data_IF_794274608414
#
_entry.id   IF_794274608414
#
_cell.length_a   1.000
_cell.length_b   1.000
_cell.length_c   1.000
_cell.angle_alpha   90.00
_cell.angle_beta   90.00
_cell.angle_gamma   90.00
#
_symmetry.space_group_name_H-M   'P 1'
#
loop_
_entity.id
_entity.type
_entity.pdbx_description
1 polymer ?
#
# COMPACT_ATOMS: atom_id res chain seq x y z
N UNK A 1 8.10 -13.62 1.02
CA UNK A 1 7.34 -12.82 1.26
C UNK A 1 7.16 -11.93 2.68
N UNK A 2 6.70 -10.81 2.54
CA UNK A 2 7.29 -9.79 3.97
C UNK A 2 6.25 -10.32 4.51
N UNK A 3 4.72 -10.50 5.17
CA UNK A 3 3.75 -10.95 5.55
C UNK A 3 3.74 -12.67 6.08
N UNK A 4 4.79 -13.67 5.71
CA UNK A 4 5.07 -14.33 6.52
C UNK A 4 5.25 -15.00 8.07
N UNK A 5 5.76 -13.44 8.10
CA UNK A 5 5.97 -13.87 10.12
C UNK A 5 4.20 -13.72 10.38
N UNK A 6 3.38 -13.59 9.97
CA UNK A 6 1.89 -13.67 10.61
C UNK A 6 1.63 -14.98 10.37
N UNK A 7 2.13 -15.93 9.71
CA UNK A 7 1.61 -17.02 9.41
C UNK A 7 1.56 -18.39 10.86
N UNK A 8 2.54 -17.78 11.62
CA UNK A 8 3.15 -18.21 13.48
C UNK A 8 1.89 -17.69 14.22
N UNK A 9 1.35 -16.80 14.17
CA UNK A 9 0.07 -16.40 14.68
C UNK A 9 -1.09 -17.18 14.57
N UNK A 10 -1.79 -17.94 13.07
CA UNK A 10 -2.40 -18.38 13.35
C UNK A 10 -2.24 -20.15 13.67
N UNK A 11 -0.87 -20.78 14.46
CA UNK A 11 -1.11 -21.80 15.28
C UNK A 11 -1.92 -21.10 16.86
N UNK A 12 -1.47 -19.83 17.41
CA UNK A 12 -2.62 -19.58 18.64
C UNK A 12 -3.90 -19.15 18.31
N UNK A 13 -4.44 -20.35 19.17
CA UNK A 13 -6.04 -20.14 18.47
C UNK A 13 -6.90 -19.88 20.40
N UNK A 14 -7.44 -19.13 20.18
CA UNK A 14 -8.45 -18.27 19.05
C UNK A 14 -7.35 -17.26 18.85
N UNK A 15 -6.80 -16.83 17.68
CA UNK A 15 -6.54 -15.53 16.76
C UNK A 15 -6.91 -14.32 17.08
N UNK A 16 -6.88 -13.41 18.19
CA UNK A 16 -7.24 -12.01 18.60
C UNK A 16 -7.33 -11.69 18.18
N UNK A 17 -8.16 -10.45 17.47
CA UNK A 17 -7.46 -8.85 16.63
C UNK A 17 -8.78 -8.05 17.02
N UNK A 18 -8.04 -6.86 17.33
CA UNK A 18 -8.39 -5.73 17.86
C UNK A 18 -8.22 -4.47 16.64
N UNK A 19 -9.72 -4.27 16.42
CA UNK A 19 -9.74 -3.21 15.29
C UNK A 19 -10.73 -2.25 15.82
N UNK A 20 -9.77 -0.72 16.20
CA UNK A 20 -10.22 0.32 16.77
C UNK A 20 -10.70 1.47 15.67
N UNK A 21 -11.77 1.49 15.46
CA UNK A 21 -12.28 2.38 14.73
C UNK A 21 -12.87 3.88 15.35
N UNK A 22 -12.07 4.77 15.04
CA UNK A 22 -12.02 6.04 15.12
C UNK A 22 -12.22 6.68 13.80
N UNK A 23 -12.59 6.75 13.26
CA UNK A 23 -13.37 6.91 11.87
C UNK A 23 -14.87 7.12 11.74
N UNK A 24 -15.63 7.59 10.23
CA UNK A 24 -17.12 7.24 10.30
C UNK A 24 -16.96 5.25 9.57
N UNK A 25 -18.32 4.81 10.48
CA UNK A 25 -18.48 3.39 10.70
C UNK A 25 -18.56 3.12 9.08
N UNK A 26 -19.27 4.05 8.05
CA UNK A 26 -19.55 3.33 6.26
C UNK A 26 -18.58 4.01 5.41
N UNK A 27 -17.19 4.43 6.04
CA UNK A 27 -16.06 5.31 5.73
C UNK A 27 -15.12 3.76 4.76
N UNK A 28 -14.97 3.61 3.64
CA UNK A 28 -14.19 3.15 2.98
C UNK A 28 -13.27 2.44 3.71
N UNK A 29 -12.22 2.92 4.03
CA UNK A 29 -11.11 2.66 4.59
C UNK A 29 -11.53 1.77 5.72
N UNK A 30 -12.59 1.77 6.56
CA UNK A 30 -12.97 0.84 7.90
C UNK A 30 -14.19 -0.45 6.79
N UNK A 31 -14.75 -0.29 5.93
CA UNK A 31 -15.76 -1.14 5.45
C UNK A 31 -14.69 -2.10 4.69
N UNK A 32 -13.78 -1.78 4.10
CA UNK A 32 -12.83 -2.25 3.30
C UNK A 32 -12.02 -3.24 4.22
N UNK A 33 -11.34 -2.90 5.31
CA UNK A 33 -10.67 -3.91 5.85
C UNK A 33 -11.73 -4.63 6.97
N UNK A 34 -12.85 -4.28 7.38
CA UNK A 34 -13.22 -4.99 8.55
C UNK A 34 -14.45 -6.35 7.50
N UNK A 35 -14.90 -6.15 6.82
CA UNK A 35 -16.05 -7.05 5.78
C UNK A 35 -14.66 -8.31 5.63
N UNK A 36 -14.16 -8.23 4.85
CA UNK A 36 -13.19 -9.53 4.48
C UNK A 36 -12.71 -10.21 5.95
N UNK A 37 -12.38 -9.30 6.59
CA UNK A 37 -11.86 -9.88 8.59
C UNK A 37 -12.93 -10.65 8.97
N UNK A 38 -14.25 -9.75 8.59
CA UNK A 38 -15.37 -10.44 9.13
C UNK A 38 -16.21 -11.95 8.90
N UNK A 39 -16.09 -11.71 7.09
CA UNK A 39 -16.24 -13.32 6.20
C UNK A 39 -15.17 -13.95 7.00
N UNK A 40 -13.78 -13.76 7.33
CA UNK A 40 -12.95 -14.76 7.71
C UNK A 40 -13.36 -15.37 9.30
N UNK A 41 -13.94 -14.66 9.82
CA UNK A 41 -14.10 -14.50 11.71
C UNK A 41 -15.90 -15.80 10.99
N UNK A 42 -16.35 -15.26 10.20
CA UNK A 42 -17.76 -16.21 9.89
C UNK A 42 -17.65 -17.67 9.50
N UNK A 43 -16.10 -17.44 8.34
CA UNK A 43 -16.07 -19.00 7.84
C UNK A 43 -15.15 -19.93 8.76
N UNK A 44 -14.31 -19.28 9.42
CA UNK A 44 -13.32 -20.18 10.36
C UNK A 44 -14.08 -20.33 11.45
N UNK A 45 -14.41 -19.84 12.20
CA UNK A 45 -15.17 -19.54 13.74
C UNK A 45 -14.60 -19.09 14.74
N UNK A 46 -14.86 -18.55 15.99
CA UNK A 46 -14.75 -18.58 16.96
C UNK A 46 -13.60 -19.13 18.29
N UNK A 47 -13.45 -20.08 17.50
CA UNK A 47 -12.29 -20.77 18.53
C UNK A 47 -11.45 -20.38 17.31
N UNK A 48 -11.29 -20.17 16.16
CA UNK A 48 -10.24 -19.33 15.74
C UNK A 48 -9.80 -18.04 15.19
N UNK A 49 -10.99 -17.48 15.42
CA UNK A 49 -10.84 -15.85 14.49
C UNK A 49 -11.50 -15.29 15.50
N UNK A 50 -11.11 -14.11 16.34
CA UNK A 50 -12.21 -13.62 17.56
C UNK A 50 -11.65 -11.87 16.88
N UNK A 51 -12.60 -11.10 16.33
CA UNK A 51 -12.68 -9.84 15.77
C UNK A 51 -12.92 -9.04 17.16
N UNK A 52 -12.31 -7.95 17.85
CA UNK A 52 -12.99 -7.33 18.52
C UNK A 52 -12.65 -5.90 18.25
N UNK A 53 -14.08 -5.51 18.10
CA UNK A 53 -14.33 -4.34 17.06
C UNK A 53 -14.98 -2.91 18.04
N UNK A 54 -13.75 -1.92 18.48
CA UNK A 54 -14.18 -0.74 19.48
C UNK A 54 -14.27 0.23 18.93
N UNK A 55 -15.03 1.89 19.68
CA UNK A 55 -14.51 2.48 19.12
C UNK A 55 -13.58 3.34 19.99
N UNK A 56 -12.29 4.45 19.85
CA UNK A 56 -11.47 4.84 21.28
C UNK A 56 -12.26 5.10 22.43
N UNK A 57 -13.27 5.33 22.82
CA UNK A 57 -13.62 5.42 23.96
C UNK A 57 -13.98 3.96 24.67
N UNK A 58 -14.17 3.06 23.85
CA UNK A 58 -14.50 1.57 24.30
C UNK A 58 -12.91 0.96 24.65
N UNK A 59 -12.24 1.05 23.38
CA UNK A 59 -11.15 0.77 23.73
C UNK A 59 -10.17 1.39 25.14
N UNK A 60 -10.54 2.61 25.56
CA UNK A 60 -9.55 3.49 26.73
C UNK A 60 -10.19 2.65 27.85
N UNK A 61 -11.50 1.92 27.49
CA UNK A 61 -12.25 1.50 28.69
C UNK A 61 -12.26 0.12 29.05
N UNK A 62 -11.68 -0.49 28.04
CA UNK A 62 -11.58 -2.15 28.09
C UNK A 62 -10.11 -2.39 28.69
N UNK A 63 -10.41 -2.98 29.88
CA UNK A 63 -9.05 -3.62 30.97
C UNK A 63 -8.07 -4.00 29.69
N UNK A 64 -6.86 -4.08 29.82
CA UNK A 64 -5.52 -5.09 28.97
C UNK A 64 -5.88 -6.18 29.55
N UNK A 65 -6.56 -7.09 29.01
CA UNK A 65 -6.88 -8.82 28.06
C UNK A 65 -5.42 -9.05 28.16
N UNK A 66 -4.42 -9.71 28.64
CA UNK A 66 -3.71 -10.51 27.58
C UNK A 66 -3.84 -11.44 26.86
N UNK A 67 -3.17 -10.79 25.49
CA UNK A 67 -3.25 -11.33 23.97
C UNK A 67 -4.01 -10.63 22.91
N UNK A 68 -4.03 -9.58 23.00
CA UNK A 68 -4.24 -9.28 21.33
C UNK A 68 -3.00 -9.57 20.73
N UNK A 69 -3.31 -10.75 19.26
CA UNK A 69 -2.39 -10.71 18.03
C UNK A 69 -2.15 -9.78 17.06
N UNK A 70 -3.05 -9.20 16.86
CA UNK A 70 -3.34 -7.93 16.29
C UNK A 70 -4.04 -6.96 16.69
N UNK A 71 -3.11 -5.70 16.69
CA UNK A 71 -3.89 -4.54 16.52
C UNK A 71 -4.10 -3.57 15.66
N UNK A 72 -4.86 -2.81 14.92
CA UNK A 72 -5.47 -1.90 14.33
C UNK A 72 -6.01 -0.48 14.56
N UNK A 73 -5.74 0.89 14.31
CA UNK A 73 -6.15 1.75 14.68
C UNK A 73 -6.49 1.96 12.93
N UNK A 74 -7.51 2.37 13.04
CA UNK A 74 -8.50 2.82 11.50
C UNK A 74 -9.17 3.99 11.51
N UNK A 75 -8.56 4.99 10.43
CA UNK A 75 -9.26 6.59 10.67
C UNK A 75 -8.92 6.85 9.09
N UNK A 76 -10.19 7.18 8.92
CA UNK A 76 -9.91 8.36 7.54
C UNK A 76 -8.58 9.11 7.23
N UNK A 77 -8.92 9.60 6.27
CA UNK A 77 -7.57 10.84 5.76
C UNK A 77 -8.39 11.95 6.61
N UNK A 78 -9.68 12.76 6.30
CA UNK A 78 -9.72 13.36 6.98
C UNK A 78 -10.33 13.38 8.07
N UNK A 79 -10.38 12.61 8.93
CA UNK A 79 -10.51 12.28 9.86
C UNK A 79 -9.46 12.97 10.95
N UNK A 80 -9.62 13.87 12.11
CA UNK A 80 -9.25 14.77 13.52
C UNK A 80 -9.24 13.34 14.20
N UNK A 81 -7.85 13.73 14.39
CA UNK A 81 -7.35 12.94 15.96
C UNK A 81 -8.45 12.65 17.39
N UNK A 82 -8.69 11.77 18.32
CA UNK A 82 -9.22 12.10 19.30
C UNK A 82 -8.57 12.67 20.62
N UNK A 83 -9.33 13.53 21.33
CA UNK A 83 -8.37 13.78 22.28
C UNK A 83 -6.90 13.33 22.88
N UNK A 84 -5.97 14.43 23.00
CA UNK A 84 -4.56 13.63 23.31
C UNK A 84 -4.94 12.42 24.25
N UNK A 85 -5.61 12.47 25.14
CA UNK A 85 -5.70 11.24 26.82
C UNK A 85 -6.07 10.59 25.86
N UNK A 86 -7.37 10.35 25.21
CA UNK A 86 -7.63 9.60 24.53
C UNK A 86 -7.10 8.38 23.19
N UNK A 87 -6.58 9.24 22.96
CA UNK A 87 -5.34 9.46 21.81
C UNK A 87 -3.99 8.07 22.79
N UNK A 88 -3.66 8.84 23.29
CA UNK A 88 -2.43 8.01 24.22
C UNK A 88 -2.87 6.30 24.96
N UNK A 89 -3.99 6.60 25.22
CA UNK A 89 -4.74 5.06 25.74
C UNK A 89 -4.88 4.33 24.87
N UNK A 90 -5.59 4.85 23.42
CA UNK A 90 -5.68 4.15 22.46
C UNK A 90 -4.10 3.12 21.78
N UNK A 91 -3.34 4.26 21.77
CA UNK A 91 -2.15 3.96 21.26
C UNK A 91 -1.27 2.85 22.04
N UNK A 92 -1.51 2.96 23.35
CA UNK A 92 -0.88 1.86 24.45
C UNK A 92 -1.87 1.09 24.42
N UNK A 93 -2.83 0.35 24.30
CA UNK A 93 -3.93 -0.45 23.32
C UNK A 93 -3.08 -1.36 22.05
N UNK A 94 -2.91 -0.60 21.51
CA UNK A 94 -3.10 -0.87 19.96
C UNK A 94 -1.34 -1.54 20.29
N UNK A 95 -0.37 -0.61 20.73
CA UNK A 95 1.35 -1.16 20.81
C UNK A 95 1.26 -2.63 21.65
N UNK A 96 0.44 -2.66 22.83
CA UNK A 96 0.74 -3.61 23.75
C UNK A 96 0.30 -5.35 23.02
N UNK A 97 -0.36 -5.00 21.53
CA UNK A 97 -0.41 -6.38 20.63
C UNK A 97 0.84 -6.90 20.08
N UNK A 98 1.07 -8.51 19.62
CA UNK A 98 2.48 -8.38 18.80
C UNK A 98 2.51 -8.09 17.78
N UNK A 99 1.29 -7.98 16.74
CA UNK A 99 1.70 -6.97 16.29
C UNK A 99 0.40 -6.19 16.17
N UNK A 100 0.78 -4.34 15.64
CA UNK A 100 -0.02 -3.36 15.30
C UNK A 100 0.52 -2.61 14.56
N UNK A 101 -0.52 -1.56 14.27
CA UNK A 101 -0.32 -0.87 13.17
C UNK A 101 -1.39 0.00 13.16
N UNK A 102 -1.46 1.06 11.93
CA UNK A 102 -2.74 1.77 11.77
C UNK A 102 -3.27 1.28 9.89
N UNK A 103 -4.34 2.15 9.78
CA UNK A 103 -5.02 2.36 8.42
C UNK A 103 -5.40 3.32 8.28
N UNK A 104 -4.65 4.49 7.34
CA UNK A 104 -5.51 5.86 7.19
C UNK A 104 -4.67 6.71 7.63
N UNK A 105 -5.41 7.62 8.12
CA UNK A 105 -4.91 8.27 9.30
C UNK A 105 -4.09 8.25 10.63
N UNK A 106 -4.57 6.79 10.69
CA UNK A 106 -4.05 5.45 11.79
C UNK A 106 -2.53 5.83 11.83
N UNK A 107 -2.31 5.66 10.49
CA UNK A 107 -0.18 5.84 10.30
C UNK A 107 -0.15 7.28 10.63
N UNK A 108 -0.44 7.94 10.50
CA UNK A 108 -0.08 9.43 10.62
C UNK A 108 0.00 9.51 12.38
N UNK A 109 -1.02 9.16 12.97
CA UNK A 109 -0.93 9.47 14.87
C UNK A 109 -0.20 8.22 15.33
N UNK A 110 0.09 7.40 14.78
CA UNK A 110 1.36 6.68 15.48
C UNK A 110 2.80 6.81 15.34
N UNK A 111 2.91 7.48 14.14
CA UNK A 111 3.81 8.05 13.62
C UNK A 111 4.17 9.97 14.29
N UNK A 112 3.27 10.29 14.61
CA UNK A 112 3.17 11.44 15.01
C UNK A 112 3.90 10.94 17.04
N UNK A 113 3.14 9.92 17.23
CA UNK A 113 3.44 9.63 18.74
C UNK A 113 4.52 9.57 18.54
N UNK A 114 5.51 8.62 17.70
CA UNK A 114 7.24 8.56 17.57
C UNK A 114 7.03 7.24 17.99
N UNK A 115 6.22 6.18 17.46
CA UNK A 115 5.69 4.99 17.66
C UNK A 115 6.53 4.33 16.46
N UNK A 116 6.25 4.99 15.16
CA UNK A 116 7.20 4.29 13.97
C UNK A 116 8.60 4.83 13.70
N UNK A 117 9.17 5.25 14.50
CA UNK A 117 10.32 5.73 14.28
C UNK A 117 11.37 4.64 13.76
N UNK A 118 12.19 4.90 12.64
CA UNK A 118 12.92 3.88 11.69
C UNK A 118 12.19 2.85 11.07
N UNK A 119 10.31 3.05 11.04
CA UNK A 119 10.10 1.87 10.23
C UNK A 119 9.50 2.13 8.77
N UNK A 120 9.72 1.97 7.97
CA UNK A 120 8.53 1.67 6.97
C UNK A 120 7.34 1.69 6.74
N UNK A 121 6.60 3.15 6.44
CA UNK A 121 4.94 3.25 6.91
C UNK A 121 4.49 3.25 5.36
N UNK A 122 3.20 2.97 5.09
CA UNK A 122 2.59 3.57 4.03
C UNK A 122 1.34 3.94 4.63
N UNK A 123 1.50 5.30 4.38
CA UNK A 123 0.34 6.93 4.34
C UNK A 123 -0.29 6.52 3.37
N UNK A 124 -1.47 7.42 3.64
CA UNK A 124 -2.23 7.91 2.80
C UNK A 124 -1.32 9.41 1.93
N UNK A 125 -1.63 9.39 0.49
CA UNK A 125 -0.55 10.49 0.02
C UNK A 125 -1.23 12.05 0.27
N UNK A 126 -2.42 11.97 0.32
CA UNK A 126 -3.50 13.73 0.67
C UNK A 126 -2.86 13.36 2.16
N UNK A 127 -1.58 12.97 2.74
CA UNK A 127 -1.40 13.39 4.47
C UNK A 127 -0.17 13.39 4.54
N UNK A 128 0.73 13.54 3.09
CA UNK A 128 2.02 13.68 2.92
C UNK A 128 2.48 15.19 3.21
N UNK A 129 1.81 16.30 3.01
CA UNK A 129 2.26 17.08 3.55
C UNK A 129 2.02 17.50 5.21
N UNK A 130 1.22 17.09 5.63
CA UNK A 130 1.22 17.00 6.93
C UNK A 130 2.77 16.31 7.41
N UNK A 131 3.45 15.75 6.85
CA UNK A 131 4.80 14.64 7.31
C UNK A 131 6.11 15.33 6.98
N UNK A 132 5.93 16.60 7.13
CA UNK A 132 7.82 17.15 7.24
C UNK A 132 8.20 16.95 8.32
N UNK A 133 7.49 16.95 9.31
CA UNK A 133 8.25 16.79 10.63
C UNK A 133 8.52 15.42 10.85
N UNK A 134 7.76 14.35 10.04
CA UNK A 134 7.81 12.67 9.74
C UNK A 134 8.64 11.81 9.23
N UNK A 135 9.63 12.40 7.97
CA UNK A 135 9.78 11.76 7.46
C UNK A 135 11.59 11.76 7.95
N UNK A 136 12.00 12.89 9.52
CA UNK A 136 12.97 12.60 10.61
C UNK A 136 12.56 11.34 11.20
N UNK A 137 11.37 10.58 11.74
CA UNK A 137 10.99 9.74 12.17
C UNK A 137 10.74 8.28 11.36
N UNK A 138 10.00 8.12 10.38
CA UNK A 138 9.58 6.96 9.69
C UNK A 138 9.84 7.24 8.48
N UNK A 139 10.19 5.80 7.75
CA UNK A 139 10.44 5.62 5.97
C UNK A 139 9.11 5.86 5.63
N UNK A 140 8.80 7.35 4.81
CA UNK A 140 7.43 6.44 4.16
C UNK A 140 7.79 5.93 2.85
N UNK A 141 6.99 5.03 2.40
CA UNK A 141 6.78 3.81 1.02
C UNK A 141 5.83 5.14 0.24
N UNK A 142 6.02 4.82 -1.11
CA UNK A 142 4.80 4.60 -1.79
C UNK A 142 3.85 3.53 -2.23
N UNK A 143 4.37 2.84 -1.28
CA UNK A 143 3.08 1.22 -1.57
C UNK A 143 1.68 1.37 -0.76
N UNK A 144 1.17 0.46 -0.99
CA UNK A 144 -0.23 0.34 -0.44
C UNK A 144 -0.48 0.06 0.93
N UNK A 145 0.86 -0.46 1.02
CA UNK A 145 0.75 -0.92 2.52
C UNK A 145 1.99 -1.93 3.12
N UNK A 146 2.49 -1.91 3.96
CA UNK A 146 3.73 -2.13 4.76
C UNK A 146 3.32 -3.37 5.82
N UNK A 147 4.35 -4.00 6.00
CA UNK A 147 4.96 -5.17 7.31
C UNK A 147 6.14 -4.89 7.29
N UNK A 148 6.67 -3.93 8.69
CA UNK A 148 7.82 -3.66 8.86
C UNK A 148 8.11 -4.12 10.26
N UNK A 149 9.02 -5.48 10.66
CA UNK A 149 8.72 -5.75 12.37
C UNK A 149 7.91 -6.51 12.68
N UNK A 150 7.29 -5.95 13.27
CA UNK A 150 5.92 -6.39 14.13
C UNK A 150 4.71 -4.70 13.77
N UNK A 151 5.29 -4.17 13.17
CA UNK A 151 4.35 -2.64 12.43
C UNK A 151 3.77 -3.16 10.82
N UNK A 152 2.20 -2.77 11.48
CA UNK A 152 1.70 -2.29 10.09
C UNK A 152 1.24 -1.37 9.82
N UNK A 153 1.15 -1.20 8.14
CA UNK A 153 0.74 -0.11 8.27
C UNK A 153 -0.14 0.09 6.48
N UNK A 154 -1.43 0.33 6.32
CA UNK A 154 -1.98 0.69 5.29
C UNK A 154 -2.12 2.23 4.81
N UNK A 155 -2.23 2.44 3.65
CA UNK A 155 -2.55 3.88 3.27
C UNK A 155 -4.77 3.47 2.81
N UNK A 156 -5.38 3.06 3.82
CA UNK A 156 -6.45 3.01 3.53
C UNK A 156 -7.25 3.26 2.62
N UNK A 157 -8.63 3.55 2.06
CA UNK A 157 -9.51 3.79 1.22
C UNK A 157 -9.66 2.25 0.26
N UNK A 158 -9.41 1.50 -0.82
CA UNK A 158 -9.81 0.71 -1.28
C UNK A 158 -9.20 -0.52 -1.10
N UNK A 159 -7.38 0.34 -0.23
CA UNK A 159 -6.49 -0.89 -0.17
C UNK A 159 -6.18 -1.63 0.90
N UNK A 160 -7.34 -1.11 1.84
CA UNK A 160 -7.79 -1.69 2.57
C UNK A 160 -8.24 -3.16 2.74
N UNK A 161 -9.06 -3.41 1.54
CA UNK A 161 -9.42 -4.17 1.26
C UNK A 161 -7.99 -5.23 0.99
N UNK A 162 -7.54 -4.95 -0.28
CA UNK A 162 -6.19 -5.95 -0.51
C UNK A 162 -5.02 -5.88 0.36
N UNK A 163 -5.03 -5.45 1.42
CA UNK A 163 -4.69 -5.38 3.08
C UNK A 163 -5.34 -6.54 3.42
N UNK A 164 -6.52 -6.53 4.32
CA UNK A 164 -7.49 -7.38 4.63
C UNK A 164 -7.02 -8.89 4.16
N UNK A 165 -6.95 -8.86 2.88
CA UNK A 165 -7.37 -10.16 1.89
C UNK A 165 -6.18 -10.79 2.10
N UNK A 166 -4.82 -9.76 1.95
CA UNK A 166 -3.34 -10.26 2.12
C UNK A 166 -3.05 -11.00 3.45
N UNK A 167 -3.65 -9.95 4.97
CA UNK A 167 -3.90 -10.82 6.58
C UNK A 167 -4.46 -11.96 6.33
N UNK A 168 -5.40 -12.34 5.56
CA UNK A 168 -6.13 -13.28 6.05
C UNK A 168 -5.48 -14.16 5.30
N UNK A 169 -4.61 -14.39 3.90
CA UNK A 169 -3.66 -15.26 3.17
C UNK A 169 -2.76 -15.68 3.96
N UNK A 170 -2.25 -14.88 4.38
CA UNK A 170 -0.77 -14.82 4.99
C UNK A 170 -1.35 -15.54 6.93
N UNK A 171 -2.43 -15.63 7.67
CA UNK A 171 -2.80 -16.07 8.41
C UNK A 171 -3.47 -17.19 8.41
N UNK A 172 -4.61 -17.64 7.27
CA UNK A 172 -5.47 -18.46 7.08
C UNK A 172 -5.00 -19.28 5.41
N UNK A 173 -4.52 -18.93 5.08
CA UNK A 173 -3.84 -19.58 3.57
C UNK A 173 -4.60 -18.99 2.49
N UNK A 174 -4.24 -19.29 1.35
CA UNK A 174 -4.92 -18.48 0.13
C UNK A 174 -6.33 -19.37 -0.52
N UNK A 175 -6.45 -20.62 0.42
CA UNK A 175 -7.90 -21.18 0.18
C UNK A 175 -9.20 -20.23 0.65
N UNK A 176 -8.63 -20.24 1.82
CA UNK A 176 -9.79 -18.84 2.73
C UNK A 176 -10.10 -17.50 2.30
N UNK A 177 -8.44 -17.06 1.57
CA UNK A 177 -9.02 -15.64 0.95
C UNK A 177 -9.36 -15.49 -0.31
N UNK A 178 -8.94 -17.04 -0.81
CA UNK A 178 -9.73 -17.12 -2.05
C UNK A 178 -11.25 -16.82 -2.23
N UNK A 179 -11.71 -17.87 -1.41
CA UNK A 179 -13.59 -17.81 -0.74
C UNK A 179 -13.79 -16.65 -0.17
N UNK A 180 -13.01 -15.77 -0.21
CA UNK A 180 -13.66 -14.48 0.50
C UNK A 180 -13.62 -13.64 -0.72
N UNK A 181 -12.55 -13.62 -1.52
CA UNK A 181 -12.04 -12.77 -2.83
C UNK A 181 -13.49 -12.86 -3.54
N UNK A 182 -14.22 -13.99 -3.67
CA UNK A 182 -15.44 -14.91 -4.36
C UNK A 182 -16.39 -14.34 -4.35
N UNK A 183 -16.41 -14.21 -2.76
CA UNK A 183 -17.90 -13.80 -1.84
C UNK A 183 -17.84 -12.26 -2.34
N UNK A 184 -16.79 -11.23 -1.86
CA UNK A 184 -16.82 -10.17 -1.92
C UNK A 184 -16.82 -9.79 -3.93
N UNK A 185 -16.85 -10.63 -4.85
CA UNK A 185 -16.51 -10.24 -6.54
C UNK A 185 -15.56 -9.01 -6.57
N UNK A 186 -14.02 -9.75 -5.90
CA UNK A 186 -12.91 -9.22 -6.33
C UNK A 186 -11.86 -10.25 -7.39
N UNK A 187 -11.68 -9.42 -8.19
CA UNK A 187 -11.13 -10.64 -9.16
C UNK A 187 -9.48 -10.23 -8.85
N UNK A 188 -8.69 -9.42 -8.69
CA UNK A 188 -7.49 -9.57 -7.86
C UNK A 188 -7.51 -8.83 -6.85
N UNK A 189 -5.89 -9.32 -5.72
CA UNK A 189 -5.36 -8.49 -4.46
C UNK A 189 -4.65 -7.76 -5.23
N UNK A 190 -4.07 -6.83 -4.96
CA UNK A 190 -3.03 -5.86 -5.42
C UNK A 190 -2.02 -5.94 -4.17
N UNK A 191 -1.07 -6.56 -4.94
CA UNK A 191 0.72 -6.64 -4.12
C UNK A 191 0.82 -5.29 -3.02
N UNK A 192 1.37 -5.61 -1.94
CA UNK A 192 1.64 -4.52 -0.78
C UNK A 192 2.42 -3.75 -1.56
N UNK A 193 3.73 -3.77 -2.49
CA UNK A 193 4.15 -3.09 -3.01
C UNK A 193 4.21 -2.41 -4.20
N UNK A 194 2.61 -2.62 -4.63
CA UNK A 194 1.77 -1.81 -5.57
C UNK A 194 1.83 -0.14 -5.13
N UNK A 195 2.45 0.69 -5.90
CA UNK A 195 1.89 1.92 -5.87
C UNK A 195 1.22 2.48 -6.05
N UNK A 196 0.26 3.61 -4.80
CA UNK A 196 -0.56 4.02 -4.43
C UNK A 196 -0.56 5.27 -5.72
N UNK A 197 -1.76 4.98 -6.53
CA UNK A 197 -2.02 5.47 -7.86
C UNK A 197 -2.68 7.06 -7.22
N UNK A 198 -1.25 7.73 -7.08
CA UNK A 198 -2.22 9.46 -6.98
C UNK A 198 -1.58 10.38 -8.31
N UNK A 199 -2.60 10.73 -9.00
CA UNK A 199 -2.63 11.91 -9.72
C UNK A 199 -1.89 12.53 -8.98
N UNK A 200 -0.61 13.00 -10.04
CA UNK A 200 0.93 13.51 -9.28
C UNK A 200 0.34 15.14 -9.34
N UNK A 201 -0.62 15.63 -10.25
CA UNK A 201 -1.61 16.87 -9.77
C UNK A 201 -1.75 16.94 -8.41
N UNK A 202 -2.76 16.22 -7.88
CA UNK A 202 -3.07 16.25 -6.64
C UNK A 202 -1.87 15.81 -5.57
N UNK A 203 -0.61 15.47 -5.83
CA UNK A 203 0.59 15.21 -4.94
C UNK A 203 1.26 16.53 -4.95
N UNK A 204 1.39 17.10 -6.24
CA UNK A 204 2.54 18.20 -6.51
C UNK A 204 1.63 19.59 -7.45
N UNK A 205 0.31 19.47 -7.83
CA UNK A 205 -0.17 20.02 -8.26
C UNK A 205 -0.05 21.98 -8.26
N UNK A 206 -0.48 22.03 -6.60
CA UNK A 206 -0.27 23.13 -6.34
C UNK A 206 1.20 23.85 -5.82
N UNK A 207 1.49 22.62 -5.12
CA UNK A 207 3.74 23.23 -5.06
C UNK A 207 4.19 23.31 -6.19
N UNK A 208 4.27 22.33 -7.02
CA UNK A 208 4.97 21.96 -8.20
C UNK A 208 4.28 21.93 -9.66
N UNK A 209 3.73 22.79 -10.07
CA UNK A 209 3.25 22.60 -11.12
C UNK A 209 3.73 22.05 -12.31
N UNK A 210 5.26 22.88 -12.72
CA UNK A 210 5.95 21.98 -13.89
C UNK A 210 6.70 20.24 -13.60
N UNK A 211 5.82 20.40 -12.39
CA UNK A 211 6.68 18.90 -12.03
C UNK A 211 5.33 17.56 -12.67
N UNK A 212 4.12 18.16 -11.94
CA UNK A 212 3.38 17.72 -12.46
C UNK A 212 2.76 16.99 -13.88
N UNK A 213 3.11 18.65 -14.76
CA UNK A 213 3.14 18.80 -16.07
C UNK A 213 3.67 17.68 -17.03
N UNK A 214 5.35 17.62 -16.53
CA UNK A 214 6.19 16.62 -16.95
C UNK A 214 5.66 15.39 -16.65
N UNK A 215 5.08 14.69 -15.66
CA UNK A 215 5.21 13.35 -15.14
C UNK A 215 3.81 12.87 -16.30
N UNK A 216 2.77 13.89 -16.39
CA UNK A 216 1.55 13.70 -17.22
C UNK A 216 1.79 14.09 -18.79
N UNK A 217 3.07 14.91 -19.20
CA UNK A 217 3.56 14.13 -20.12
C UNK A 217 4.13 12.55 -20.69
N UNK A 218 4.76 12.27 -19.44
CA UNK A 218 5.14 10.96 -19.67
C UNK A 218 4.28 9.79 -19.51
N UNK A 219 3.47 10.16 -18.80
CA UNK A 219 2.12 9.45 -19.04
C UNK A 219 1.74 9.07 -20.23
N UNK A 220 1.18 10.26 -20.56
CA UNK A 220 0.41 9.99 -21.92
C UNK A 220 1.02 9.59 -23.08
N UNK A 221 2.66 9.60 -22.98
CA UNK A 221 3.22 8.97 -24.33
C UNK A 221 4.62 8.13 -23.44
N UNK A 222 3.85 6.81 -22.96
CA UNK A 222 4.62 5.38 -22.83
C UNK A 222 4.70 4.91 -24.13
N UNK A 223 3.97 4.80 -25.13
CA UNK A 223 4.39 4.04 -26.16
C UNK A 223 5.39 4.79 -27.24
N UNK A 224 5.16 5.80 -27.49
CA UNK A 224 6.45 6.82 -27.96
C UNK A 224 7.01 7.48 -27.11
N UNK A 225 8.34 7.25 -25.88
CA UNK A 225 8.36 7.94 -25.32
C UNK A 225 9.43 9.28 -25.37
N UNK A 226 8.93 10.31 -24.66
CA UNK A 226 9.78 11.62 -25.47
C UNK A 226 10.90 11.25 -24.80
N UNK A 227 12.28 12.60 -25.16
CA UNK A 227 13.15 12.44 -24.12
C UNK A 227 13.30 13.40 -23.13
N UNK A 228 14.05 13.19 -22.19
CA UNK A 228 14.15 14.20 -21.18
C UNK A 228 14.62 15.87 -22.13
N UNK A 229 15.00 16.06 -22.76
CA UNK A 229 15.17 17.68 -23.01
C UNK A 229 13.69 17.67 -24.00
N UNK A 230 13.07 17.28 -24.84
CA UNK A 230 11.98 17.21 -24.97
C UNK A 230 11.07 17.47 -23.89
N UNK A 231 10.52 16.98 -22.89
CA UNK A 231 9.98 17.39 -21.97
C UNK A 231 10.10 18.11 -21.23
N UNK A 232 11.72 18.31 -20.97
CA UNK A 232 12.21 19.86 -20.30
C UNK A 232 11.94 20.92 -20.96
N UNK A 233 11.55 21.00 -22.57
CA UNK A 233 10.75 21.67 -22.86
C UNK A 233 10.07 22.19 -23.54
N UNK A 234 9.06 21.00 -23.21
CA UNK A 234 7.71 21.07 -23.18
C UNK A 234 6.96 21.81 -21.84
N UNK A 235 7.65 21.95 -21.00
CA UNK A 235 7.20 22.46 -19.39
C UNK A 235 7.85 23.61 -19.36
N UNK A 236 8.56 24.20 -20.26
CA UNK A 236 9.19 25.34 -20.25
C UNK A 236 10.52 25.68 -18.84
N UNK A 237 11.39 24.43 -18.90
CA UNK A 237 12.33 24.35 -18.28
C UNK A 237 13.30 24.12 -19.33
N UNK A 238 14.77 23.96 -18.37
CA UNK A 238 16.10 23.59 -18.67
C UNK A 238 16.26 22.13 -18.24
N UNK A 239 16.42 21.27 -18.77
CA UNK A 239 17.08 19.59 -18.76
C UNK A 239 17.66 19.59 -17.21
N UNK A 240 18.77 20.42 -16.77
CA UNK A 240 19.33 20.63 -15.42
C UNK A 240 18.04 21.07 -14.28
N UNK A 241 17.44 21.91 -14.43
CA UNK A 241 15.76 22.16 -13.48
C UNK A 241 15.29 21.50 -13.46
N UNK A 242 14.54 20.44 -14.53
CA UNK A 242 14.20 19.18 -14.34
C UNK A 242 14.59 18.01 -13.58
N UNK A 243 15.64 17.80 -13.67
CA UNK A 243 16.84 16.62 -13.42
C UNK A 243 16.86 16.87 -11.81
N UNK A 244 16.74 18.46 -11.39
CA UNK A 244 16.56 19.13 -9.84
C UNK A 244 15.42 18.91 -9.00
N UNK A 245 14.54 18.87 -10.01
CA UNK A 245 13.10 18.77 -9.75
C UNK A 245 12.67 17.52 -9.64
N UNK A 246 13.42 16.36 -10.14
CA UNK A 246 12.96 15.33 -10.02
C UNK A 246 13.83 14.34 -8.66
N UNK A 247 14.84 15.16 -8.55
CA UNK A 247 15.70 14.90 -7.61
C UNK A 247 14.91 15.12 -6.36
N UNK A 248 14.77 16.56 -6.20
CA UNK A 248 14.05 16.91 -4.76
C UNK A 248 12.74 16.38 -4.43
N UNK A 249 12.13 15.92 -5.36
CA UNK A 249 10.39 15.72 -4.92
C UNK A 249 10.11 13.98 -5.05
N UNK A 250 11.31 13.50 -6.11
CA UNK A 250 10.37 11.85 -6.44
C UNK A 250 12.06 11.15 -6.26
N UNK A 251 13.30 11.71 -5.61
CA UNK A 251 14.69 11.14 -5.35
C UNK A 251 14.97 9.91 -6.46
N UNK A 252 14.59 10.80 -7.60
CA UNK A 252 15.09 9.84 -9.04
C UNK A 252 15.40 11.16 -9.98
N UNK A 253 15.97 10.52 -11.13
CA UNK A 253 16.16 11.16 -12.55
C UNK A 253 14.83 11.10 -13.07
N UNK A 254 14.48 11.99 -14.03
CA UNK A 254 13.67 12.26 -14.89
C UNK A 254 13.35 11.02 -16.22
N UNK A 255 14.88 10.57 -16.70
CA UNK A 255 14.97 9.38 -17.31
C UNK A 255 14.58 7.78 -16.86
N UNK A 256 15.20 7.90 -15.19
CA UNK A 256 14.56 6.82 -14.53
C UNK A 256 13.19 6.70 -13.99
N UNK A 257 12.55 7.94 -13.52
CA UNK A 257 11.43 7.57 -13.41
C UNK A 257 10.70 7.51 -14.31
N UNK A 258 10.64 7.48 -15.51
CA UNK A 258 9.86 6.77 -16.83
C UNK A 258 10.29 5.69 -17.08
N UNK A 259 11.31 5.21 -16.87
CA UNK A 259 11.85 3.58 -17.41
C UNK A 259 11.16 2.79 -16.66
N UNK A 260 10.85 3.27 -15.25
CA UNK A 260 10.03 2.74 -13.89
C UNK A 260 8.60 2.85 -14.39
N UNK A 261 8.10 4.21 -14.95
CA UNK A 261 6.73 4.40 -14.89
C UNK A 261 6.48 3.43 -16.27
N UNK A 262 7.11 3.34 -17.05
CA UNK A 262 6.60 2.67 -18.50
C UNK A 262 6.96 0.98 -18.17
N UNK A 263 7.77 0.78 -17.44
CA UNK A 263 7.90 -1.39 -16.68
C UNK A 263 6.72 -1.23 -16.01
N UNK A 264 5.98 -0.45 -15.04
CA UNK A 264 5.01 -0.84 -14.40
C UNK A 264 3.53 -1.06 -14.92
N UNK A 265 3.46 0.05 -16.10
CA UNK A 265 2.65 0.02 -17.42
C UNK A 265 2.88 -1.88 -18.04
N UNK A 266 4.11 -2.00 -18.13
CA UNK A 266 4.33 -2.93 -19.44
C UNK A 266 3.70 -4.55 -18.04
N UNK A 267 4.07 -4.02 -16.60
CA UNK A 267 3.40 -5.19 -15.84
C UNK A 267 2.18 -5.61 -15.40
N UNK A 268 1.60 -4.66 -15.96
CA UNK A 268 0.00 -4.36 -15.75
C UNK A 268 -0.01 -4.96 -17.09
N UNK A 269 0.07 -4.79 -17.85
CA UNK A 269 -0.42 -5.38 -19.57
C UNK A 269 -0.38 -7.25 -18.95
N UNK A 270 0.98 -7.01 -18.58
CA UNK A 270 1.25 -8.51 -18.73
C UNK A 270 -0.07 -9.38 -17.70
N UNK A 271 -0.26 -8.34 -16.59
CA UNK A 271 -1.16 -9.60 -16.09
C UNK A 271 -2.69 -9.18 -16.39
N UNK A 272 -3.01 -8.47 -16.91
CA UNK A 272 -4.48 -7.82 -17.36
C UNK A 272 -5.11 -8.63 -18.73
N UNK A 273 -3.66 -8.74 -19.65
CA UNK A 273 -4.14 -9.07 -21.38
C UNK A 273 -3.09 -10.28 -21.69
N UNK A 274 -3.61 -10.74 -23.06
CA UNK A 274 -3.08 -11.50 -22.92
C UNK A 274 -1.71 -11.31 -24.49
N UNK A 275 -1.39 -10.36 -24.55
CA UNK A 275 -0.49 -9.75 -25.26
C UNK A 275 0.73 -10.37 -25.79
N UNK A 276 1.48 -11.16 -26.54
CA UNK A 276 2.28 -11.79 -26.78
C UNK A 276 3.68 -10.57 -25.19
N UNK A 277 4.79 -10.81 -24.78
CA UNK A 277 5.54 -10.50 -24.32
C UNK A 277 6.11 -9.44 -25.42
N UNK A 278 6.43 -9.25 -26.43
CA UNK A 278 7.10 -8.57 -27.12
C UNK A 278 5.73 -7.44 -27.75
N UNK A 279 4.81 -7.55 -27.42
CA UNK A 279 3.92 -6.67 -28.05
C UNK A 279 3.62 -6.05 -26.70
N UNK A 280 3.89 -6.27 -25.40
CA UNK A 280 3.83 -5.34 -24.23
C UNK A 280 4.57 -4.70 -24.29
N UNK A 281 6.11 -5.49 -24.79
CA UNK A 281 7.47 -4.52 -24.50
C UNK A 281 7.22 -3.03 -25.88
N UNK A 282 6.69 -3.51 -26.99
CA UNK A 282 6.23 -2.62 -27.89
C UNK A 282 5.27 -1.55 -27.67
N UNK A 283 4.15 -1.54 -26.70
CA UNK A 283 3.34 -0.69 -26.25
C UNK A 283 3.65 -0.29 -24.79
N UNK A 284 5.23 -0.51 -24.55
CA UNK A 284 5.27 0.10 -23.34
C UNK A 284 6.83 1.34 -23.70
N UNK A 285 6.80 0.98 -25.24
CA UNK A 285 7.65 1.78 -25.89
C UNK A 285 9.48 1.26 -25.81
N UNK A 286 9.41 -0.23 -26.00
CA UNK A 286 10.87 -0.43 -25.66
C UNK A 286 10.91 -1.02 -27.18
N UNK A 287 12.33 -0.54 -27.84
CA UNK A 287 13.02 -1.36 -29.25
C UNK A 287 13.01 -2.91 -29.39
N UNK A 288 13.43 -3.36 -28.49
CA UNK A 288 13.62 -4.66 -28.53
C UNK A 288 13.26 -5.43 -26.90
N UNK A 289 13.04 -6.84 -27.41
CA UNK A 289 12.87 -7.84 -26.07
C UNK A 289 13.69 -7.74 -25.38
N UNK A 290 15.26 -7.85 -26.15
CA UNK A 290 15.98 -8.09 -24.52
C UNK A 290 16.25 -6.94 -23.82
N UNK A 291 15.87 -5.75 -24.37
CA UNK A 291 16.26 -4.16 -22.99
C UNK A 291 15.37 -4.81 -22.60
N UNK A 292 13.95 -4.53 -22.94
CA UNK A 292 12.28 -5.24 -21.96
C UNK A 292 12.88 -6.24 -20.86
N UNK A 293 12.84 -6.91 -21.37
CA UNK A 293 13.17 -8.22 -20.57
C UNK A 293 14.11 -8.39 -19.18
N UNK A 294 15.68 -7.25 -19.84
CA UNK A 294 16.59 -7.05 -19.04
C UNK A 294 16.45 -5.87 -17.97
N UNK A 295 15.77 -4.87 -18.52
CA UNK A 295 14.81 -3.98 -17.61
C UNK A 295 14.06 -4.20 -16.36
N UNK A 296 12.97 -5.06 -17.21
CA UNK A 296 11.69 -5.14 -16.21
C UNK A 296 12.53 -6.43 -15.37
N UNK A 297 13.45 -7.35 -15.46
CA UNK A 297 14.12 -8.07 -13.96
C UNK A 297 15.03 -7.60 -13.22
N UNK A 298 15.84 -6.14 -13.50
CA UNK A 298 16.52 -5.10 -12.56
C UNK A 298 15.21 -4.63 -11.94
N UNK A 299 13.93 -4.50 -12.25
CA UNK A 299 13.08 -3.60 -11.24
C UNK A 299 12.13 -4.59 -10.49
N UNK A 300 11.69 -5.39 -11.17
CA UNK A 300 10.88 -7.07 -10.50
C UNK A 300 11.73 -7.78 -9.91
N UNK A 301 12.78 -8.34 -10.02
CA UNK A 301 13.10 -9.35 -9.48
C UNK A 301 12.87 -10.79 -10.22
N UNK A 302 12.24 -10.80 -11.34
CA UNK A 302 11.78 -11.72 -11.88
C UNK A 302 11.35 -11.19 -13.63
N UNK A 303 11.04 -12.60 -14.67
CA UNK A 303 11.52 -11.84 -16.27
C UNK A 303 9.66 -11.66 -16.16
N UNK A 304 9.69 -11.22 -17.18
CA UNK A 304 8.12 -11.08 -17.86
C UNK A 304 7.56 -12.27 -17.96
N UNK A 305 8.40 -13.37 -18.87
CA UNK A 305 7.45 -14.48 -18.11
C UNK A 305 7.13 -15.41 -17.16
N UNK A 306 8.11 -15.24 -15.97
CA UNK A 306 7.53 -15.46 -15.28
C UNK A 306 6.20 -14.75 -14.05
N UNK A 307 6.28 -13.10 -14.39
CA UNK A 307 5.49 -12.60 -14.20
C UNK A 307 4.04 -12.95 -14.63
N UNK A 308 3.94 -13.03 -16.25
CA UNK A 308 2.63 -13.83 -16.70
C UNK A 308 2.28 -15.43 -16.10
N UNK A 309 3.39 -16.07 -15.99
CA UNK A 309 2.87 -17.30 -15.34
C UNK A 309 2.49 -17.02 -13.75
N UNK A 310 2.31 -15.54 -13.15
CA UNK A 310 1.90 -15.32 -12.17
C UNK A 310 0.59 -15.66 -12.11
N UNK A 311 -0.01 -14.82 -13.02
CA UNK A 311 -1.61 -14.94 -13.78
C UNK A 311 -1.87 -16.37 -13.78
N UNK A 312 -1.30 -16.96 -14.23
CA UNK A 312 -2.03 -18.28 -14.69
C UNK A 312 -2.18 -19.50 -13.69
N UNK A 313 -0.96 -19.38 -12.80
CA UNK A 313 -0.83 -20.58 -11.68
C UNK A 313 -1.42 -20.00 -10.52
N UNK A 314 -3.07 -20.99 -10.27
CA UNK A 314 -3.86 -21.12 -9.28
C UNK A 314 -2.29 -20.90 -7.94
N UNK A 315 -3.03 -20.19 -6.66
CA UNK A 315 -1.87 -20.27 -5.59
C UNK A 315 -1.47 -21.69 -5.54
N UNK A 316 -0.13 -21.99 -5.41
CA UNK A 316 0.33 -23.29 -4.85
C UNK A 316 0.05 -23.83 -3.63
N UNK A 317 -0.95 -24.77 -3.38
CA UNK A 317 -1.69 -25.24 -2.00
C UNK A 317 -1.06 -25.64 -1.07
#
# INVERSE_FOLDING_TARGET
MPFSPLSRLAQEQPLRVLLVNAGEPDALTWAGLVQPLRLAARMLGPEQLRLDILSPQQAALTQPQPGWHLALLVADEQQAPPPPELLRTVLDRCSSARYWGGVGAGVLWLADAGLMAGVRIALPWALYAETEALTQRAILTPHLFELDGRMLSCCGGAASIDFALTLVAALYGATVQAAIKESLCIERVRPHDERQRVALQARFGALQPKLSEAVTLMEANIEEPLSTDDIAGLVGLSRRQLERLFKQYLDSLPSRYYLELRLQRARQLLLETNHSIVQVGLMCGFSSGSHFSTAFGALFGNTPREERQRKLMPPAG
#
